data_IF_327089733638
#
_entry.id   IF_327089733638
#
_cell.length_a   1.000
_cell.length_b   1.000
_cell.length_c   1.000
_cell.angle_alpha   90.00
_cell.angle_beta   90.00
_cell.angle_gamma   90.00
#
_symmetry.space_group_name_H-M   'P 1'
#
loop_
_entity.id
_entity.type
_entity.pdbx_description
1 polymer ?
#
# COMPACT_ATOMS: atom_id res chain seq x y z
N UNK A 1 9.35 12.27 -16.81
CA UNK A 1 10.87 12.30 -16.19
C UNK A 1 10.86 10.83 -14.92
N UNK A 2 10.87 9.77 -14.65
CA UNK A 2 10.00 9.27 -13.19
C UNK A 2 11.45 9.97 -12.24
N UNK A 3 11.57 10.26 -11.61
CA UNK A 3 12.70 10.53 -10.45
C UNK A 3 12.72 8.72 -9.62
N UNK A 4 13.87 8.43 -9.33
CA UNK A 4 14.11 7.11 -8.91
C UNK A 4 13.74 7.94 -7.16
N UNK A 5 13.37 6.43 -6.61
CA UNK A 5 13.12 7.07 -5.49
C UNK A 5 14.77 6.91 -4.55
N UNK A 6 15.04 7.67 -3.66
CA UNK A 6 16.36 7.66 -3.00
C UNK A 6 15.89 6.30 -1.86
N UNK A 7 16.07 5.34 -1.62
CA UNK A 7 16.39 4.35 -1.25
C UNK A 7 17.37 4.60 -0.46
N UNK A 8 17.73 4.75 1.22
CA UNK A 8 18.69 4.87 2.32
C UNK A 8 18.43 3.82 3.00
N UNK A 9 19.33 2.69 2.40
CA UNK A 9 19.40 1.39 3.26
C UNK A 9 20.78 1.65 3.98
N UNK A 10 20.62 1.41 5.50
CA UNK A 10 21.59 0.98 6.71
C UNK A 10 20.91 -0.46 6.63
N UNK A 11 21.63 -0.96 7.53
CA UNK A 11 21.16 -2.55 7.11
C UNK A 11 20.49 -3.09 8.13
N UNK A 12 19.37 -2.33 9.14
CA UNK A 12 18.63 -2.93 9.76
C UNK A 12 17.26 -1.72 9.43
N UNK A 13 16.96 -0.64 8.95
CA UNK A 13 15.85 0.03 8.16
C UNK A 13 16.30 0.66 7.16
N UNK A 14 14.80 0.66 6.22
CA UNK A 14 14.67 1.03 5.03
C UNK A 14 13.16 1.97 5.00
N UNK A 15 13.93 3.37 3.86
CA UNK A 15 12.84 4.45 4.31
C UNK A 15 12.52 4.47 2.78
N UNK A 16 11.25 4.27 2.16
CA UNK A 16 10.87 4.83 1.01
C UNK A 16 9.87 6.19 1.06
N UNK A 17 10.40 7.15 0.41
CA UNK A 17 9.56 8.33 -0.25
C UNK A 17 9.34 8.53 -1.57
N UNK A 18 8.13 8.57 -1.98
CA UNK A 18 7.76 8.62 -3.56
C UNK A 18 6.49 8.93 -3.73
N UNK A 19 5.69 10.13 -4.73
CA UNK A 19 4.39 10.64 -5.25
C UNK A 19 3.49 10.86 -3.67
N UNK A 20 4.23 11.25 -2.67
CA UNK A 20 3.86 11.95 -1.23
C UNK A 20 3.46 10.62 -0.48
N UNK A 21 4.09 9.33 -1.06
CA UNK A 21 3.89 8.45 -0.20
C UNK A 21 4.80 8.35 0.96
N UNK A 22 5.24 7.72 2.37
CA UNK A 22 6.14 7.55 3.00
C UNK A 22 6.03 6.42 3.41
N UNK A 23 7.43 5.66 3.66
CA UNK A 23 7.22 4.06 4.21
C UNK A 23 8.77 3.81 4.91
N UNK A 24 8.03 2.54 5.57
CA UNK A 24 9.58 2.84 6.52
C UNK A 24 9.18 0.58 6.72
N UNK A 25 10.26 0.06 6.61
CA UNK A 25 10.64 -1.09 7.38
C UNK A 25 11.60 -1.08 8.94
N UNK A 26 10.92 -1.92 9.47
CA UNK A 26 11.63 -1.62 10.96
C UNK A 26 12.05 -3.35 10.91
N UNK A 27 13.62 -3.58 10.73
CA UNK A 27 14.19 -5.03 10.38
C UNK A 27 14.08 -5.62 12.23
N UNK A 28 13.76 -5.29 13.18
CA UNK A 28 13.47 -5.84 14.46
C UNK A 28 11.95 -6.31 14.33
N UNK A 29 11.20 -5.86 13.59
CA UNK A 29 10.24 -6.47 13.56
C UNK A 29 9.13 -6.69 12.27
N UNK A 30 8.87 -7.70 12.13
CA UNK A 30 8.38 -8.20 10.66
C UNK A 30 7.39 -7.31 10.31
N UNK A 31 7.61 -5.77 10.11
CA UNK A 31 6.56 -4.68 9.84
C UNK A 31 7.13 -3.77 8.75
N UNK A 32 6.00 -3.67 7.83
CA UNK A 32 6.42 -2.43 6.93
C UNK A 32 5.58 -1.67 6.68
N UNK A 33 5.49 0.10 7.38
CA UNK A 33 4.17 0.71 7.23
C UNK A 33 4.79 1.79 6.21
N UNK A 34 3.30 2.16 5.42
CA UNK A 34 3.03 2.90 4.68
C UNK A 34 2.02 4.43 4.77
N UNK A 35 2.50 5.72 5.13
CA UNK A 35 1.91 6.43 5.25
C UNK A 35 1.10 7.20 4.26
N UNK A 36 -0.23 7.42 4.03
CA UNK A 36 -0.37 8.43 2.88
C UNK A 36 -1.33 9.60 3.35
N UNK A 37 -0.45 10.61 3.05
CA UNK A 37 -0.78 11.87 3.48
C UNK A 37 -2.32 12.19 3.06
N UNK A 38 -3.20 13.19 4.04
CA UNK A 38 -4.66 13.70 3.75
C UNK A 38 -4.17 14.72 2.57
N UNK A 39 -5.67 14.90 1.39
CA UNK A 39 -5.90 15.74 0.48
C UNK A 39 -5.03 15.26 -0.17
N UNK A 40 -4.08 14.41 -1.01
CA UNK A 40 -3.90 13.49 -2.13
C UNK A 40 -4.91 13.09 -2.99
N UNK A 41 -4.97 14.04 -4.03
CA UNK A 41 -6.06 13.59 -5.26
C UNK A 41 -6.47 11.99 -5.30
N UNK A 42 -7.37 12.51 -5.10
CA UNK A 42 -8.44 10.75 -5.35
C UNK A 42 -7.65 10.44 -6.82
N UNK A 43 -8.82 8.93 -7.17
CA UNK A 43 -8.71 8.76 -8.81
C UNK A 43 -9.00 9.59 -9.63
N UNK A 44 -8.61 9.60 -10.49
CA UNK A 44 -8.88 10.43 -11.61
C UNK A 44 -8.73 9.59 -12.96
N UNK A 45 -9.94 8.75 -13.93
CA UNK A 45 -9.99 8.03 -14.73
C UNK A 45 -9.19 8.15 -15.78
N UNK A 46 -9.35 9.71 -16.03
CA UNK A 46 -8.07 10.10 -17.11
C UNK A 46 -6.96 9.88 -17.59
N UNK A 47 -6.41 9.38 -16.36
CA UNK A 47 -4.27 8.98 -15.99
C UNK A 47 -4.52 7.87 -16.47
N UNK A 48 -5.55 7.05 -16.50
CA UNK A 48 -5.26 5.17 -16.88
C UNK A 48 -5.67 5.02 -17.81
N UNK A 49 -4.96 4.18 -18.60
CA UNK A 49 -4.86 3.07 -19.55
C UNK A 49 -6.72 2.41 -19.49
N UNK A 50 -6.99 2.07 -20.68
CA UNK A 50 -8.36 1.06 -20.64
C UNK A 50 -8.45 0.28 -19.74
N UNK A 51 -7.34 -1.09 -19.70
CA UNK A 51 -7.42 -2.00 -18.48
C UNK A 51 -7.54 -1.82 -17.12
N UNK A 52 -6.46 -0.61 -16.84
CA UNK A 52 -6.16 0.02 -15.64
C UNK A 52 -7.23 0.75 -15.13
N UNK A 53 -8.84 1.15 -16.03
CA UNK A 53 -10.28 1.68 -15.53
C UNK A 53 -11.40 0.24 -15.42
N UNK A 54 -10.68 -0.31 -16.42
CA UNK A 54 -11.71 -1.56 -16.07
C UNK A 54 -11.34 -2.67 -14.45
N UNK A 55 -9.87 -2.75 -14.73
CA UNK A 55 -9.17 -3.30 -12.86
C UNK A 55 -10.04 -2.46 -12.05
N UNK A 56 -9.49 -1.30 -11.78
CA UNK A 56 -9.75 -0.54 -10.62
C UNK A 56 -11.38 -0.19 -10.87
N UNK A 57 -12.31 -0.22 -11.59
CA UNK A 57 -13.43 0.16 -11.86
C UNK A 57 -14.82 -0.21 -10.50
N UNK A 58 -14.65 -0.96 -9.77
CA UNK A 58 -15.12 -1.30 -8.79
C UNK A 58 -14.59 -0.72 -7.47
N UNK A 59 -13.54 -0.22 -7.51
CA UNK A 59 -12.67 0.85 -6.46
C UNK A 59 -12.36 2.04 -6.03
N UNK A 60 -13.39 2.69 -7.15
CA UNK A 60 -12.91 4.04 -8.16
C UNK A 60 -13.10 5.27 -6.58
N UNK A 61 -14.09 4.66 -5.69
CA UNK A 61 -14.49 5.36 -4.68
C UNK A 61 -13.51 5.02 -3.73
N UNK A 62 -12.82 4.50 -3.77
CA UNK A 62 -11.08 4.46 -3.46
C UNK A 62 -10.21 6.01 -3.63
N UNK A 63 -9.62 6.17 -2.60
CA UNK A 63 -8.41 7.36 -3.00
C UNK A 63 -7.27 6.43 -3.27
N UNK A 64 -6.72 5.08 -2.72
CA UNK A 64 -6.46 4.35 -2.92
C UNK A 64 -6.52 2.78 -3.21
N UNK A 65 -5.26 2.11 -3.45
CA UNK A 65 -5.56 0.65 -3.47
C UNK A 65 -4.52 -0.21 -3.54
N UNK A 66 -4.36 -0.82 -3.17
CA UNK A 66 -3.27 -2.21 -2.67
C UNK A 66 -3.55 -3.10 -3.93
N UNK A 67 -2.78 -3.24 -4.39
CA UNK A 67 -2.16 -3.75 -6.29
C UNK A 67 -1.36 -5.70 -5.62
N UNK A 68 -1.20 -6.60 -5.62
CA UNK A 68 -1.13 -7.76 -5.71
C UNK A 68 -0.52 -8.19 -6.79
N UNK A 69 0.75 -7.50 -7.42
CA UNK A 69 1.03 -7.73 -8.49
C UNK A 69 1.92 -9.48 -8.72
N UNK A 70 1.40 -10.48 -7.93
CA UNK A 70 2.62 -11.50 -8.01
C UNK A 70 2.15 -12.28 -9.38
N UNK A 71 1.41 -12.00 -9.82
CA UNK A 71 1.02 -12.54 -11.65
C UNK A 71 0.83 -11.09 -12.14
N UNK A 72 1.33 -10.52 -12.66
CA UNK A 72 0.87 -9.34 -13.25
C UNK A 72 -0.08 -9.30 -14.61
N UNK A 73 -0.36 -10.00 -14.53
CA UNK A 73 -1.41 -10.46 -16.11
C UNK A 73 -2.76 -10.74 -15.50
N UNK A 74 -3.02 -11.25 -14.01
CA UNK A 74 -3.66 -11.33 -13.46
C UNK A 74 -3.84 -10.61 -11.99
N UNK A 75 -4.13 -9.45 -11.86
CA UNK A 75 -3.03 -8.68 -10.48
C UNK A 75 -4.45 -8.86 -9.56
N UNK A 76 -4.50 -9.06 -8.18
CA UNK A 76 -5.50 -8.40 -7.72
C UNK A 76 -5.36 -7.03 -6.51
N UNK A 77 -6.72 -6.55 -6.77
CA UNK A 77 -6.79 -5.46 -5.65
C UNK A 77 -7.52 -5.13 -4.74
N UNK A 78 -7.67 -4.81 -3.70
CA UNK A 78 -7.98 -4.78 -2.35
C UNK A 78 -7.78 -2.93 -2.10
N UNK A 79 -9.22 -2.56 -1.39
CA UNK A 79 -9.58 -1.64 -1.44
C UNK A 79 -8.50 -0.92 0.21
N UNK A 80 -8.05 0.12 0.07
CA UNK A 80 -7.84 0.77 1.14
C UNK A 80 -8.46 1.51 1.79
N UNK A 81 -9.11 1.53 2.71
CA UNK A 81 -9.97 2.32 3.88
C UNK A 81 -9.61 1.98 5.09
N UNK A 82 -9.93 3.02 5.89
CA UNK A 82 -9.97 3.18 7.45
C UNK A 82 -10.63 1.78 7.66
N UNK A 83 -10.24 1.24 9.13
CA UNK A 83 -10.66 0.11 9.70
C UNK A 83 -10.81 -1.11 8.37
N UNK A 84 -10.12 -1.77 7.54
CA UNK A 84 -10.17 -2.82 6.69
C UNK A 84 -8.83 -3.24 7.16
N UNK A 85 -9.15 -4.73 7.29
CA UNK A 85 -7.77 -5.73 7.21
C UNK A 85 -7.86 -6.87 6.46
N UNK A 86 -6.99 -7.50 5.39
CA UNK A 86 -6.69 -8.53 4.84
C UNK A 86 -5.93 -9.29 4.91
N UNK A 87 -5.78 -10.80 4.70
CA UNK A 87 -4.96 -11.34 4.40
C UNK A 87 -4.53 -11.63 2.63
N UNK A 88 -3.05 -11.24 2.39
CA UNK A 88 -2.00 -11.21 1.37
C UNK A 88 -1.31 -12.32 1.59
N UNK A 89 -1.59 -13.43 0.90
CA UNK A 89 -0.37 -14.39 0.74
C UNK A 89 -0.21 -15.46 2.63
N UNK A 90 0.82 -14.78 3.39
CA UNK A 90 1.29 -14.73 4.51
C UNK A 90 1.47 -13.26 5.43
N UNK A 91 0.83 -12.07 4.59
CA UNK A 91 0.99 -11.04 5.33
C UNK A 91 -0.24 -10.47 5.82
N UNK A 92 -0.70 -9.79 6.61
CA UNK A 92 -1.70 -9.23 7.19
C UNK A 92 -0.98 -8.14 6.63
N UNK A 93 -2.84 -7.40 6.24
CA UNK A 93 -2.46 -6.03 6.11
C UNK A 93 -3.99 -5.07 6.27
N UNK A 94 -3.35 -3.70 7.25
CA UNK A 94 -4.50 -3.09 8.22
C UNK A 94 -4.48 -2.17 7.91
N UNK A 95 -5.59 -1.56 7.71
CA UNK A 95 -5.39 -0.06 7.13
C UNK A 95 -6.06 0.73 8.46
N UNK A 96 -5.48 1.56 9.00
CA UNK A 96 -6.12 2.82 10.12
C UNK A 96 -5.78 3.90 9.51
N UNK A 97 -6.41 5.10 10.38
CA UNK A 97 -5.82 6.75 10.37
C UNK A 97 -5.01 6.91 11.67
N UNK A 98 -3.76 8.14 11.13
CA UNK A 98 -3.62 8.35 12.05
C UNK A 98 -3.91 9.58 12.88
N UNK A 99 -3.42 10.01 14.48
CA UNK A 99 -3.97 11.46 14.90
C UNK A 99 -3.95 12.79 14.11
N UNK A 100 -3.82 12.64 13.06
CA UNK A 100 -3.65 13.53 11.84
C UNK A 100 -3.95 13.52 10.59
N UNK A 101 -4.78 12.30 10.60
CA UNK A 101 -5.75 12.27 9.66
C UNK A 101 -5.24 11.46 8.47
N UNK A 102 -4.17 11.07 8.72
CA UNK A 102 -3.44 10.41 7.40
C UNK A 102 -3.73 8.45 7.31
N UNK A 103 -3.58 8.11 6.23
CA UNK A 103 -3.87 6.57 6.41
C UNK A 103 -2.68 5.99 6.68
N UNK A 104 -2.36 5.06 7.85
CA UNK A 104 -0.93 3.96 7.77
C UNK A 104 -1.88 2.94 7.18
N UNK A 105 -0.67 2.52 6.76
CA UNK A 105 -1.06 0.77 5.71
C UNK A 105 -0.31 0.16 6.46
N UNK A 106 -0.11 -0.40 7.59
CA UNK A 106 0.43 -1.63 8.20
C UNK A 106 0.68 -3.21 7.56
N UNK A 107 1.80 -3.31 6.86
CA UNK A 107 1.88 -4.72 6.53
C UNK A 107 2.64 -5.93 7.14
N UNK A 108 2.01 -6.68 8.23
CA UNK A 108 2.38 -7.38 9.16
C UNK A 108 2.80 -8.91 8.65
N UNK A 109 4.22 -9.08 8.25
CA UNK A 109 4.44 -10.84 8.68
C UNK A 109 3.46 -11.94 9.56
N UNK A 110 3.12 -12.64 9.30
CA UNK A 110 2.40 -13.80 10.11
C UNK A 110 2.78 -14.46 9.74
N UNK A 111 3.84 -15.85 10.23
CA UNK A 111 4.17 -16.92 10.43
C UNK A 111 2.69 -17.59 10.81
N UNK A 112 2.14 -18.77 10.17
CA UNK A 112 1.01 -19.70 10.30
C UNK A 112 1.20 -20.29 11.14
N UNK A 113 1.09 -20.38 12.55
CA UNK A 113 1.27 -21.32 13.53
C UNK A 113 0.15 -22.66 13.25
N UNK A 114 0.57 -23.33 12.66
CA UNK A 114 0.04 -24.66 12.20
C UNK A 114 -0.46 -25.49 13.86
N UNK A 115 -1.75 -25.16 13.73
CA UNK A 115 -2.37 -25.94 15.13
C UNK A 115 -2.38 -27.40 14.60
#
# INVERSE_FOLDING_TARGET
MGEIAEEQRGGYFSFISVAGLQGYLDACVPEAHVTVADGIEKYEEKYFCSSCRELLKAYSHCGFVLEDLRDPETPTVYPVEVGMEFEVRCYTVVITETDIGELDISVVGTIPTDE
#
